data_IF_829059345125
#
_entry.id   IF_829059345125
#
_cell.length_a   1.000
_cell.length_b   1.000
_cell.length_c   1.000
_cell.angle_alpha   90.00
_cell.angle_beta   90.00
_cell.angle_gamma   90.00
#
_symmetry.space_group_name_H-M   'P 1'
#
loop_
_entity.id
_entity.type
_entity.pdbx_description
1 polymer ?
#
# COMPACT_ATOMS: atom_id res chain seq x y z
N UNK A 1 -9.70 -3.90 31.28
CA UNK A 1 -10.72 -3.25 30.21
C UNK A 1 -9.65 -2.89 29.20
N UNK A 2 -9.86 -3.47 27.86
CA UNK A 2 -8.64 -2.72 26.90
C UNK A 2 -9.66 -2.41 25.97
N UNK A 3 -9.13 -1.33 25.53
CA UNK A 3 -9.76 0.02 25.09
C UNK A 3 -9.19 -0.93 23.79
N UNK A 4 -9.71 -1.26 23.15
CA UNK A 4 -10.28 -1.72 21.67
C UNK A 4 -9.87 -0.53 20.78
N UNK A 5 -8.83 -0.06 20.16
CA UNK A 5 -8.53 1.08 18.84
C UNK A 5 -9.73 1.07 18.63
N UNK A 6 -10.37 2.04 18.48
CA UNK A 6 -11.64 2.37 17.18
C UNK A 6 -11.21 2.22 15.87
N UNK A 7 -11.96 1.19 15.19
CA UNK A 7 -11.79 0.54 13.93
C UNK A 7 -11.57 2.52 12.58
N UNK A 8 -11.22 2.83 13.23
CA UNK A 8 -10.89 4.07 12.39
C UNK A 8 -9.99 5.08 12.33
N UNK A 9 -8.59 4.20 12.55
CA UNK A 9 -7.18 4.83 12.24
C UNK A 9 -6.10 3.76 11.24
N UNK A 10 -6.15 4.35 10.18
CA UNK A 10 -5.57 4.41 9.20
C UNK A 10 -5.01 2.95 8.74
N UNK A 11 -5.35 2.02 8.04
CA UNK A 11 -5.07 1.14 7.16
C UNK A 11 -3.89 1.17 6.83
N UNK A 12 -3.34 2.11 6.15
CA UNK A 12 -2.39 2.55 5.45
C UNK A 12 -0.79 2.50 6.74
N UNK A 13 -1.01 3.34 7.68
CA UNK A 13 -0.61 3.48 9.11
C UNK A 13 -0.28 2.08 9.95
N UNK A 14 -0.93 1.50 9.85
CA UNK A 14 -1.28 0.43 10.57
C UNK A 14 -0.67 -0.84 9.52
N UNK A 15 -0.30 -1.08 8.68
CA UNK A 15 0.12 -1.49 7.42
C UNK A 15 2.12 -1.63 7.51
N UNK A 16 1.80 0.09 7.28
CA UNK A 16 2.97 0.64 7.30
C UNK A 16 4.06 0.17 8.73
N UNK A 17 3.40 0.23 10.24
CA UNK A 17 4.17 0.00 11.22
C UNK A 17 4.31 -1.11 11.79
N UNK A 18 3.51 -2.73 10.85
CA UNK A 18 3.68 -3.94 10.82
C UNK A 18 5.10 -4.42 9.58
N UNK A 19 4.65 -3.67 8.77
CA UNK A 19 6.00 -3.85 7.65
C UNK A 19 7.54 -3.60 8.59
N UNK A 20 7.53 -2.19 9.13
CA UNK A 20 8.45 -1.59 9.88
C UNK A 20 8.92 -2.42 11.04
N UNK A 21 8.20 -3.08 11.37
CA UNK A 21 8.49 -4.39 12.98
C UNK A 21 8.67 -5.48 12.29
N UNK A 22 10.58 -5.92 12.42
CA UNK A 22 11.03 -7.04 12.09
C UNK A 22 10.31 -8.35 12.63
N UNK A 23 10.31 -8.52 14.06
CA UNK A 23 9.84 -9.17 14.77
C UNK A 23 8.36 -9.64 14.48
N UNK A 24 7.41 -8.50 14.24
CA UNK A 24 6.19 -9.09 13.42
C UNK A 24 6.26 -9.79 12.22
N UNK A 25 6.92 -9.17 11.42
CA UNK A 25 7.00 -9.35 10.12
C UNK A 25 7.52 -10.98 10.12
N UNK A 26 8.59 -11.25 10.95
CA UNK A 26 9.12 -12.49 10.96
C UNK A 26 7.84 -13.62 11.64
N UNK A 27 7.51 -13.28 12.58
CA UNK A 27 6.56 -13.86 13.56
C UNK A 27 5.37 -14.27 13.08
N UNK A 28 4.32 -13.09 11.92
CA UNK A 28 3.49 -13.08 11.38
C UNK A 28 3.32 -13.62 9.84
N UNK A 29 4.52 -13.01 9.12
CA UNK A 29 4.27 -13.36 7.66
C UNK A 29 5.17 -14.32 7.20
N UNK A 30 6.34 -14.46 7.99
CA UNK A 30 7.87 -15.35 7.42
C UNK A 30 8.76 -14.78 6.94
N UNK A 31 8.64 -13.59 6.98
CA UNK A 31 9.21 -12.54 6.22
C UNK A 31 10.93 -12.75 7.12
N UNK A 32 12.04 -12.72 6.19
CA UNK A 32 13.31 -13.78 6.73
C UNK A 32 14.28 -11.84 6.65
N UNK A 33 13.98 -10.99 6.21
CA UNK A 33 13.94 -9.93 6.11
C UNK A 33 13.94 -8.56 6.31
N UNK A 34 14.40 -7.30 6.82
CA UNK A 34 14.15 -5.99 7.49
C UNK A 34 13.70 -5.45 5.94
N UNK A 35 12.18 -4.84 6.23
CA UNK A 35 11.99 -4.26 5.11
C UNK A 35 12.43 -2.63 5.18
N UNK A 36 13.06 -2.44 6.25
CA UNK A 36 13.90 -0.81 6.49
C UNK A 36 12.42 0.32 6.41
N UNK A 37 12.83 1.42 6.24
CA UNK A 37 12.26 2.74 6.20
C UNK A 37 11.14 2.79 5.51
N UNK A 38 10.05 2.89 5.75
CA UNK A 38 9.13 3.53 4.93
C UNK A 38 9.05 4.60 3.94
N UNK A 39 9.15 4.47 2.70
CA UNK A 39 9.15 5.84 1.55
C UNK A 39 7.88 6.62 1.71
N UNK A 40 7.79 7.38 2.61
CA UNK A 40 6.39 8.16 2.58
C UNK A 40 6.64 9.40 1.60
N UNK A 41 7.24 9.74 1.13
CA UNK A 41 7.32 10.40 0.31
C UNK A 41 7.62 10.25 -1.34
N UNK A 42 6.91 8.83 -1.18
CA UNK A 42 6.49 7.99 -2.94
C UNK A 42 5.14 7.28 -2.83
N UNK A 43 4.35 7.32 -1.54
CA UNK A 43 3.20 7.03 -1.44
C UNK A 43 1.96 8.33 -1.68
N UNK A 44 1.27 7.47 -2.64
CA UNK A 44 0.37 8.05 -3.21
C UNK A 44 0.95 9.72 -3.80
N UNK A 45 1.37 10.47 -4.14
CA UNK A 45 1.64 11.47 -4.82
C UNK A 45 0.83 12.61 -5.13
N UNK A 46 -0.17 11.44 -5.99
CA UNK A 46 -1.67 12.24 -5.97
C UNK A 46 -2.83 12.19 -5.87
N UNK A 47 -2.16 11.72 -4.38
CA UNK A 47 -3.90 11.24 -3.35
C UNK A 47 -4.08 9.87 -3.40
N UNK A 48 -4.80 9.22 -2.23
CA UNK A 48 -5.24 7.98 -2.53
C UNK A 48 -6.57 8.21 -1.98
N UNK A 49 -7.49 7.28 -1.70
CA UNK A 49 -8.80 6.36 -1.13
C UNK A 49 -9.32 7.54 -0.41
N UNK A 50 -9.03 7.93 0.44
CA UNK A 50 -9.66 9.00 1.46
C UNK A 50 -9.60 10.41 1.01
N UNK A 51 -8.92 10.63 -0.16
CA UNK A 51 -9.02 12.19 -0.61
C UNK A 51 -9.96 11.89 -1.74
N UNK A 52 -10.00 11.11 -2.89
CA UNK A 52 -10.24 10.76 -3.65
C UNK A 52 -11.59 9.73 -3.76
N UNK A 53 -11.88 9.19 -3.07
CA UNK A 53 -13.19 8.36 -2.64
C UNK A 53 -12.51 7.05 -3.18
N UNK A 54 -13.29 5.92 -2.35
CA UNK A 54 -13.32 4.13 -2.67
C UNK A 54 -14.45 3.54 -3.04
N UNK A 55 -14.72 3.52 -4.35
CA UNK A 55 -15.69 3.26 -5.55
C UNK A 55 -15.13 1.45 -5.35
N UNK A 56 -16.42 0.67 -4.57
CA UNK A 56 -16.02 -0.85 -4.94
C UNK A 56 -15.50 -1.28 -5.95
N UNK A 57 -14.80 -2.18 -6.02
CA UNK A 57 -14.15 -2.88 -7.22
C UNK A 57 -13.45 -1.97 -8.46
N UNK A 58 -13.90 -0.55 -8.38
CA UNK A 58 -13.43 0.61 -9.14
C UNK A 58 -12.14 1.18 -8.53
N UNK A 59 -11.80 1.10 -7.85
CA UNK A 59 -10.92 1.84 -6.98
C UNK A 59 -9.07 0.99 -7.46
N UNK A 60 -9.41 -0.39 -7.44
CA UNK A 60 -8.01 -0.61 -8.18
C UNK A 60 -8.02 0.12 -9.49
N UNK A 61 -9.11 -0.42 -10.72
CA UNK A 61 -8.87 0.42 -11.58
C UNK A 61 -8.10 1.64 -11.82
N UNK A 62 -8.48 2.18 -10.94
CA UNK A 62 -8.50 4.14 -10.48
C UNK A 62 -6.46 4.05 -10.15
N UNK A 63 -6.31 2.71 -8.94
CA UNK A 63 -4.78 3.15 -8.73
C UNK A 63 -3.98 2.79 -9.49
N UNK A 64 -4.23 1.91 -10.17
CA UNK A 64 -3.29 1.42 -11.45
C UNK A 64 -3.03 2.28 -12.78
N UNK A 65 -4.32 3.30 -13.19
CA UNK A 65 -4.29 3.98 -13.80
C UNK A 65 -2.72 5.33 -13.98
N UNK A 66 -3.61 5.47 -11.98
CA UNK A 66 -2.69 6.37 -11.63
C UNK A 66 -1.47 6.60 -11.63
N UNK A 67 -0.71 5.03 -11.54
CA UNK A 67 0.30 4.47 -11.00
C UNK A 67 0.83 4.44 -12.51
N UNK A 68 0.39 4.08 -13.53
CA UNK A 68 1.17 3.90 -14.85
C UNK A 68 0.77 5.21 -15.62
N UNK A 69 0.22 6.39 -14.56
CA UNK A 69 0.88 7.72 -15.51
C UNK A 69 1.63 8.28 -14.39
N UNK A 70 1.99 8.20 -13.59
CA UNK A 70 2.94 8.70 -12.82
C UNK A 70 4.72 7.99 -13.22
N UNK A 71 4.33 6.59 -13.75
CA UNK A 71 5.68 5.84 -14.06
C UNK A 71 5.90 6.04 -15.38
N UNK A 72 4.55 6.80 -16.56
CA UNK A 72 5.09 7.25 -18.07
C UNK A 72 5.98 8.59 -17.87
N UNK A 73 5.78 9.23 -16.82
CA UNK A 73 6.65 10.55 -16.64
C UNK A 73 8.02 10.26 -15.84
N UNK A 74 8.51 9.06 -15.40
CA UNK A 74 9.72 8.44 -15.08
C UNK A 74 10.29 7.95 -15.54
N UNK A 75 12.05 7.86 -16.18
CA UNK A 75 12.58 7.08 -16.85
C UNK A 75 12.23 5.28 -17.15
N UNK A 76 12.28 4.89 -18.40
CA UNK A 76 12.53 3.58 -18.70
C UNK A 76 13.03 2.57 -18.02
N UNK A 77 12.14 1.66 -17.54
CA UNK A 77 12.71 0.29 -16.41
C UNK A 77 12.02 1.26 -15.18
N UNK A 78 11.61 2.45 -14.92
CA UNK A 78 11.10 2.56 -13.53
C UNK A 78 9.79 1.64 -13.06
N UNK A 79 9.87 1.20 -11.71
CA UNK A 79 9.03 0.58 -11.34
C UNK A 79 8.42 1.33 -10.30
N UNK A 80 6.63 0.71 -10.02
CA UNK A 80 5.61 0.86 -8.83
C UNK A 80 5.08 0.19 -8.38
N UNK A 81 4.42 0.25 -7.14
CA UNK A 81 3.56 -0.88 -6.82
C UNK A 81 2.44 -0.30 -6.02
N UNK A 82 1.51 -1.55 -6.77
CA UNK A 82 0.04 -0.89 -6.53
C UNK A 82 -0.63 -2.09 -5.52
N UNK A 83 -0.94 -1.86 -4.15
CA UNK A 83 -1.36 -2.64 -2.95
C UNK A 83 -2.78 -2.20 -2.42
N UNK A 84 -4.11 -2.92 -2.51
CA UNK A 84 -5.07 -2.73 -2.29
C UNK A 84 -5.21 -3.58 -0.70
N UNK A 85 -6.10 -3.33 0.32
CA UNK A 85 -6.73 -3.74 0.72
C UNK A 85 -8.12 -4.28 0.38
N UNK A 86 -9.08 -5.21 0.65
CA UNK A 86 -10.35 -5.75 0.71
C UNK A 86 -10.89 -6.41 1.73
N UNK A 87 -12.20 -6.29 1.80
CA UNK A 87 -12.44 -6.70 3.00
C UNK A 87 -12.80 -8.48 2.89
N UNK A 88 -12.81 -8.82 4.31
CA UNK A 88 -12.56 -10.61 4.61
C UNK A 88 -11.65 -10.89 4.68
N UNK A 89 -10.54 -10.07 4.92
CA UNK A 89 -9.05 -10.38 4.91
C UNK A 89 -8.04 -10.56 3.82
N UNK A 90 -8.57 -9.97 2.27
CA UNK A 90 -7.94 -10.05 1.66
C UNK A 90 -7.12 -9.06 1.05
N UNK A 91 -5.80 -9.36 -0.08
CA UNK A 91 -5.33 -8.05 -0.39
C UNK A 91 -4.41 -8.38 -1.61
N UNK A 92 -4.12 -7.44 -2.44
CA UNK A 92 -3.77 -7.73 -3.78
C UNK A 92 -2.16 -6.68 -3.89
N UNK A 93 -1.33 -6.97 -4.67
CA UNK A 93 -0.33 -6.49 -4.89
C UNK A 93 -0.09 -6.67 -6.30
N UNK A 94 0.65 -5.46 -7.40
CA UNK A 94 1.00 -5.58 -8.51
C UNK A 94 2.40 -4.94 -8.62
N UNK A 95 3.29 -5.39 -9.24
CA UNK A 95 4.54 -4.81 -9.68
C UNK A 95 4.27 -4.10 -10.85
N UNK A 96 4.58 -3.34 -11.16
CA UNK A 96 4.74 -2.30 -12.70
C UNK A 96 5.91 -2.21 -13.14
N UNK A 97 6.22 -1.92 -14.58
CA UNK A 97 7.33 -1.59 -14.65
C UNK A 97 7.03 -0.85 -16.18
N UNK A 98 7.77 0.09 -16.24
CA UNK A 98 7.73 1.02 -17.76
C UNK A 98 8.45 0.38 -18.59
N UNK A 99 8.06 -0.02 -19.53
CA UNK A 99 8.84 -0.64 -20.62
C UNK A 99 9.92 -0.11 -21.78
#
# INVERSE_FOLDING_TARGET
MSSRPSANRQNISGDVAALQNPGWTRERAGVDFECGPFPWDRVNPNGGSVAIGRPFAATSARDLSQAVKELWDMPSGSLAIVSVCADRCHGTVTLLRRP
#
